data_IF_163863803275
#
_entry.id   IF_163863803275
#
_cell.length_a   1.000
_cell.length_b   1.000
_cell.length_c   1.000
_cell.angle_alpha   90.00
_cell.angle_beta   90.00
_cell.angle_gamma   90.00
#
_symmetry.space_group_name_H-M   'P 1'
#
loop_
_entity.id
_entity.type
_entity.pdbx_description
1 polymer ?
#
# COMPACT_ATOMS: atom_id res chain seq x y z
N UNK A 1 3.14 -5.25 -9.26
CA UNK A 1 2.50 -3.97 -9.22
C UNK A 1 2.59 -3.08 -8.90
N UNK A 2 2.44 -1.90 -9.40
CA UNK A 2 2.19 -0.44 -8.62
C UNK A 2 0.70 0.14 -8.72
N UNK A 3 0.01 0.45 -7.35
CA UNK A 3 -1.26 1.13 -7.47
C UNK A 3 -1.38 2.88 -6.78
N UNK A 4 -0.92 3.63 -7.53
CA UNK A 4 -1.83 4.96 -7.03
C UNK A 4 -2.96 5.31 -6.48
N UNK A 5 -2.99 5.73 -5.30
CA UNK A 5 -4.13 5.89 -4.62
C UNK A 5 -4.46 7.80 -4.59
N UNK A 6 -5.69 8.20 -4.15
CA UNK A 6 -6.22 9.75 -4.16
C UNK A 6 -6.48 9.98 -2.93
N UNK A 7 -5.91 9.09 -1.98
CA UNK A 7 -6.11 10.43 -0.68
C UNK A 7 -5.53 8.82 0.53
N UNK A 8 -5.37 8.95 2.11
CA UNK A 8 -4.38 7.94 2.74
C UNK A 8 -5.55 6.92 3.06
N UNK A 9 -6.86 7.37 3.60
CA UNK A 9 -8.06 6.50 3.37
C UNK A 9 -8.17 5.67 2.41
N UNK A 10 -7.70 6.09 1.38
CA UNK A 10 -8.42 5.27 0.01
C UNK A 10 -6.95 3.69 0.12
N UNK A 11 -5.85 4.50 0.17
CA UNK A 11 -4.24 3.88 0.51
C UNK A 11 -4.67 2.94 1.18
N UNK A 12 -4.65 3.31 2.79
CA UNK A 12 -5.17 2.21 3.70
C UNK A 12 -6.01 0.96 3.31
N UNK A 13 -7.16 1.63 2.99
CA UNK A 13 -8.51 0.70 2.84
C UNK A 13 -7.75 -0.65 1.15
N UNK A 14 -7.01 -0.04 0.54
CA UNK A 14 -6.37 -0.70 -0.25
C UNK A 14 -5.59 -2.02 -0.06
N UNK A 15 -4.29 -1.27 0.74
CA UNK A 15 -3.32 -1.78 1.39
C UNK A 15 -3.83 -3.09 2.50
N UNK A 16 -5.06 -2.50 3.25
CA UNK A 16 -5.72 -3.66 3.76
C UNK A 16 -6.30 -4.73 2.90
N UNK A 17 -7.72 -4.11 2.41
CA UNK A 17 -7.46 -5.65 1.66
C UNK A 17 -6.59 -6.73 0.99
N UNK A 18 -5.64 -6.35 0.48
CA UNK A 18 -4.75 -6.85 -0.52
C UNK A 18 -3.95 -7.56 0.80
N UNK A 19 -3.88 -7.12 1.89
CA UNK A 19 -3.13 -7.84 2.86
C UNK A 19 -3.60 -8.68 3.57
N UNK A 20 -5.27 -9.17 3.55
CA UNK A 20 -5.93 -9.51 4.22
C UNK A 20 -5.89 -11.29 3.52
N UNK A 21 -5.01 -12.22 4.01
CA UNK A 21 -4.40 -13.71 3.73
C UNK A 21 -3.08 -12.96 3.06
N UNK A 22 -3.04 -12.27 2.89
CA UNK A 22 -1.24 -11.70 2.30
C UNK A 22 -0.18 -11.85 2.99
N UNK A 23 1.06 -11.75 2.72
CA UNK A 23 2.19 -11.06 3.91
C UNK A 23 2.48 -9.65 3.61
N UNK A 24 2.08 -9.02 4.58
CA UNK A 24 2.96 -7.45 4.54
C UNK A 24 4.35 -7.52 4.72
N UNK A 25 5.38 -7.06 3.63
CA UNK A 25 7.13 -6.75 3.77
C UNK A 25 7.26 -5.45 4.52
N UNK A 26 6.72 -4.04 3.79
CA UNK A 26 6.56 -3.19 4.43
C UNK A 26 5.20 -2.67 4.77
N UNK A 27 4.80 -2.36 5.97
CA UNK A 27 4.15 -1.67 6.35
C UNK A 27 3.86 -0.16 5.68
N UNK A 28 2.66 -0.01 5.78
CA UNK A 28 1.95 1.56 4.97
C UNK A 28 2.52 2.44 5.57
N UNK A 29 2.99 3.62 5.61
CA UNK A 29 3.74 4.60 6.46
C UNK A 29 4.22 5.95 5.64
N UNK A 30 4.03 6.73 6.13
CA UNK A 30 4.11 8.52 5.75
C UNK A 30 5.77 8.61 5.46
N UNK A 31 6.28 8.39 4.46
CA UNK A 31 7.46 8.93 4.24
C UNK A 31 7.96 10.49 4.50
N UNK A 32 9.09 10.44 4.43
CA UNK A 32 9.17 11.87 4.34
C UNK A 32 9.31 13.28 3.48
N UNK A 33 9.20 12.43 2.20
CA UNK A 33 9.03 13.39 1.11
C UNK A 33 7.79 13.01 0.06
N UNK A 34 6.37 13.72 2.23
CA UNK A 34 5.08 13.75 2.02
C UNK A 34 4.33 12.85 0.82
N UNK A 35 4.38 11.79 0.59
CA UNK A 35 3.99 10.12 0.31
C UNK A 35 3.79 9.01 1.54
N UNK A 36 2.51 8.43 1.19
CA UNK A 36 2.94 7.02 1.83
C UNK A 36 3.19 6.10 0.42
N UNK A 37 3.95 4.70 1.89
CA UNK A 37 4.39 3.77 0.77
C UNK A 37 4.12 2.37 1.51
N UNK A 38 3.61 1.60 0.93
CA UNK A 38 3.55 0.18 1.49
C UNK A 38 3.46 -0.94 0.61
N UNK A 39 4.17 -2.29 1.09
CA UNK A 39 4.40 -3.20 0.05
C UNK A 39 3.88 -4.29 0.84
N UNK A 40 3.82 -5.29 -0.09
CA UNK A 40 2.81 -6.64 0.38
C UNK A 40 2.68 -8.00 -0.58
N UNK A 41 2.46 -9.01 -0.34
CA UNK A 41 2.40 -9.82 -1.51
C UNK A 41 0.94 -10.56 -0.89
N UNK A 42 -0.14 -10.79 -2.35
CA UNK A 42 -1.30 -10.81 -1.65
C UNK A 42 -1.64 -11.75 -1.79
N UNK A 43 -2.57 -13.12 -1.32
CA UNK A 43 -2.82 -14.76 -1.46
C UNK A 43 -2.74 -15.05 -2.48
N UNK A 44 -2.60 -14.54 -3.74
CA UNK A 44 -2.32 -15.05 -4.62
C UNK A 44 -0.73 -15.56 -4.99
N UNK A 45 0.10 -14.89 -4.41
CA UNK A 45 1.23 -14.40 -4.52
C UNK A 45 1.83 -13.30 -5.17
N UNK A 46 0.83 -12.24 -5.74
CA UNK A 46 1.39 -10.81 -6.03
C UNK A 46 1.82 -10.15 -5.32
N UNK A 47 3.38 -9.62 -5.53
CA UNK A 47 3.69 -8.76 -5.51
C UNK A 47 3.13 -7.09 -5.09
N UNK A 48 2.72 -6.50 -4.36
CA UNK A 48 2.29 -4.98 -4.75
C UNK A 48 3.08 -4.05 -3.94
N UNK A 49 3.03 -3.18 -4.54
CA UNK A 49 3.32 -1.67 -4.19
C UNK A 49 2.69 -0.57 -3.99
N UNK A 50 1.77 -0.14 -2.69
CA UNK A 50 1.08 0.96 -2.96
C UNK A 50 1.55 1.96 -2.56
N UNK A 51 1.33 3.15 -3.55
CA UNK A 51 2.05 4.75 -3.37
C UNK A 51 0.69 5.53 -3.28
N UNK A 52 1.36 6.56 -2.75
CA UNK A 52 0.13 8.20 -2.54
C UNK A 52 1.09 9.11 -2.44
N UNK A 53 0.73 10.29 -2.89
CA UNK A 53 1.96 11.09 -3.00
C UNK A 53 0.53 12.45 -2.57
N UNK A 54 0.76 12.94 -1.12
CA UNK A 54 0.12 14.30 -0.71
C UNK A 54 0.21 15.08 -1.83
N UNK A 55 -1.09 15.86 -1.42
CA UNK A 55 -1.62 17.07 -2.26
C UNK A 55 -0.33 18.32 -2.00
#
# INVERSE_FOLDING_TARGET
>A
MSVNTIGQDEATRVFNALAENGKITVQLFKTFSESYLGMLTDKSGVNWRINYNLP
#
